data_IF_726503618023
#
_entry.id   IF_726503618023
#
_cell.length_a   1.000
_cell.length_b   1.000
_cell.length_c   1.000
_cell.angle_alpha   90.00
_cell.angle_beta   90.00
_cell.angle_gamma   90.00
#
_symmetry.space_group_name_H-M   'P 1'
#
loop_
_entity.id
_entity.type
_entity.pdbx_description
1 polymer ?
#
# COMPACT_ATOMS: atom_id res chain seq x y z
N UNK A 1 42.34 -2.88 10.88
CA UNK A 1 40.86 -3.74 11.03
C UNK A 1 39.90 -3.12 10.69
N UNK A 2 39.95 -1.72 10.80
CA UNK A 2 39.05 -0.93 10.27
C UNK A 2 38.10 -1.01 9.09
N UNK A 3 39.16 -1.01 8.12
CA UNK A 3 38.91 -1.06 6.38
C UNK A 3 37.65 -2.05 6.32
N UNK A 4 37.48 -3.18 6.64
CA UNK A 4 36.89 -3.88 6.66
C UNK A 4 35.39 -3.83 6.98
N UNK A 5 35.21 -3.17 7.96
CA UNK A 5 34.04 -2.44 8.99
C UNK A 5 33.40 -1.74 8.20
N UNK A 6 34.21 -0.68 7.48
CA UNK A 6 33.68 0.34 6.75
C UNK A 6 33.02 -0.05 5.33
N UNK A 7 33.63 -1.25 4.72
CA UNK A 7 33.21 -1.67 3.62
C UNK A 7 31.74 -2.73 4.15
N UNK A 8 31.93 -3.51 5.42
CA UNK A 8 30.50 -3.74 5.38
C UNK A 8 29.27 -2.91 5.98
N UNK A 9 29.65 -1.57 6.50
CA UNK A 9 28.68 -0.74 6.42
C UNK A 9 28.35 -0.04 5.56
N UNK A 10 29.33 -0.07 4.45
CA UNK A 10 28.80 0.92 2.95
C UNK A 10 27.71 -0.58 2.68
N UNK A 11 28.09 -1.93 2.05
CA UNK A 11 27.36 -2.67 1.70
C UNK A 11 26.04 -2.61 2.30
N UNK A 12 25.80 -2.61 3.95
CA UNK A 12 24.57 -2.41 4.38
C UNK A 12 24.20 -1.39 4.36
N UNK A 13 24.60 -0.34 3.64
CA UNK A 13 23.63 1.27 3.24
C UNK A 13 23.52 0.77 2.21
N UNK A 14 23.78 0.54 1.27
CA UNK A 14 23.94 0.26 0.00
C UNK A 14 22.59 -0.45 -0.08
N UNK A 15 22.74 -2.11 0.25
CA UNK A 15 21.31 -2.92 0.37
C UNK A 15 19.72 -2.10 0.93
N UNK A 16 20.34 -1.63 1.90
CA UNK A 16 18.94 -0.57 2.50
C UNK A 16 18.56 0.39 1.65
N UNK A 17 19.45 1.49 0.74
CA UNK A 17 19.20 2.44 -0.01
C UNK A 17 18.61 1.59 -1.72
N UNK A 18 18.64 0.40 -1.73
CA UNK A 18 18.57 -0.44 -2.73
C UNK A 18 17.10 -1.11 -2.55
N UNK A 19 17.05 -1.51 -1.26
CA UNK A 19 15.44 -1.91 -0.57
C UNK A 19 14.82 -0.72 -0.88
N UNK A 20 14.73 0.62 -0.58
CA UNK A 20 14.28 1.45 -0.99
C UNK A 20 13.33 2.23 -1.74
N UNK A 21 13.91 1.48 -2.91
CA UNK A 21 13.01 1.83 -4.50
C UNK A 21 12.10 0.59 -4.61
N UNK A 22 11.86 -0.35 -3.29
CA UNK A 22 10.84 -1.16 -3.34
C UNK A 22 9.52 -0.90 -3.12
N UNK A 23 9.67 0.52 -3.05
CA UNK A 23 7.91 1.27 -2.91
C UNK A 23 7.14 0.71 -4.42
N UNK A 24 5.93 0.37 -3.55
CA UNK A 24 4.97 -0.11 -4.58
C UNK A 24 4.64 0.54 -5.34
N UNK A 25 5.29 1.16 -6.88
CA UNK A 25 4.76 2.36 -7.23
C UNK A 25 3.02 2.79 -7.69
N UNK A 26 3.02 3.91 -8.35
CA UNK A 26 1.86 4.26 -8.15
C UNK A 26 1.15 3.79 -9.32
N UNK A 27 0.22 2.91 -10.00
CA UNK A 27 -0.06 2.47 -11.05
C UNK A 27 -0.44 3.13 -12.08
N UNK A 28 0.65 2.92 -13.72
CA UNK A 28 0.74 4.02 -14.43
C UNK A 28 -0.55 4.28 -15.42
N UNK A 29 -0.38 5.34 -16.01
CA UNK A 29 -1.99 5.85 -16.82
C UNK A 29 -2.43 4.49 -17.95
N UNK A 30 -1.68 3.32 -18.44
CA UNK A 30 -1.99 2.16 -19.06
C UNK A 30 -3.34 1.44 -18.71
N UNK A 31 -4.01 0.59 -18.90
CA UNK A 31 -4.83 -0.38 -18.17
C UNK A 31 -4.50 -1.71 -17.35
N UNK A 32 -4.70 -1.79 -16.42
CA UNK A 32 -4.34 -2.65 -15.36
C UNK A 32 -5.34 -3.92 -15.41
N UNK A 33 -4.33 -5.16 -15.33
CA UNK A 33 -5.11 -6.57 -15.26
C UNK A 33 -6.10 -6.56 -13.74
N UNK A 34 -6.76 -7.44 -12.90
CA UNK A 34 -7.30 -7.79 -11.94
C UNK A 34 -6.65 -7.70 -11.26
N UNK A 35 -5.43 -8.66 -11.01
CA UNK A 35 -4.44 -8.89 -10.08
C UNK A 35 -3.54 -7.67 -9.83
N UNK A 36 -3.30 -6.47 -10.84
CA UNK A 36 -2.05 -5.62 -11.06
C UNK A 36 -3.07 -5.01 -9.99
N UNK A 37 -4.56 -4.48 -9.77
CA UNK A 37 -4.92 -3.46 -9.28
C UNK A 37 -5.20 -4.05 -7.82
N UNK A 38 -5.41 -5.52 -7.78
CA UNK A 38 -5.54 -6.06 -5.98
C UNK A 38 -4.62 -6.08 -5.36
N UNK A 39 -3.10 -6.02 -6.08
CA UNK A 39 -2.08 -6.01 -5.21
C UNK A 39 -1.80 -4.53 -4.90
N UNK A 40 -2.32 -3.48 -5.78
CA UNK A 40 -2.00 -2.11 -5.55
C UNK A 40 -2.79 -1.56 -4.45
N UNK A 41 -3.83 -2.24 -4.17
CA UNK A 41 -5.03 -1.75 -3.29
C UNK A 41 -4.45 -2.08 -2.13
N UNK A 42 -3.92 -3.25 -2.34
CA UNK A 42 -3.58 -4.07 -0.66
C UNK A 42 -1.90 -3.38 -0.49
N UNK A 43 -1.21 -2.82 -1.20
CA UNK A 43 -0.08 -2.44 -1.02
C UNK A 43 -0.32 -0.78 -0.36
N UNK A 44 -2.01 -0.23 -0.78
CA UNK A 44 -1.67 1.16 0.08
C UNK A 44 -2.52 0.77 1.20
N UNK A 45 -3.64 -0.09 1.42
CA UNK A 45 -3.79 -0.35 2.58
C UNK A 45 -2.45 -0.49 4.04
N UNK A 46 -1.72 -1.47 3.14
CA UNK A 46 -0.40 -1.48 4.12
C UNK A 46 0.03 -0.36 4.40
N UNK A 47 0.40 0.75 3.45
CA UNK A 47 1.71 1.93 3.45
C UNK A 47 0.40 2.82 4.27
N UNK A 48 -0.83 2.77 4.36
CA UNK A 48 -2.00 4.26 5.09
C UNK A 48 -2.80 2.90 6.05
N UNK A 49 -2.50 2.48 6.93
CA UNK A 49 -3.82 1.79 7.60
C UNK A 49 -4.60 3.05 8.32
N UNK A 50 -4.09 4.28 8.52
CA UNK A 50 -5.05 4.93 9.06
C UNK A 50 -6.12 5.30 8.25
N UNK A 51 -5.72 5.75 6.81
CA UNK A 51 -6.84 6.25 5.64
C UNK A 51 -7.27 5.01 5.17
N UNK A 52 -6.59 4.05 4.68
CA UNK A 52 -7.54 3.21 3.83
C UNK A 52 -7.50 1.86 4.45
N UNK A 53 -8.92 1.24 3.91
CA UNK A 53 -9.53 0.06 4.18
C UNK A 53 -10.05 -0.55 2.71
N UNK A 54 -9.16 -1.73 2.46
CA UNK A 54 -9.96 -2.31 1.66
C UNK A 54 -10.99 -3.56 1.73
N UNK A 55 -12.26 -3.55 1.44
CA UNK A 55 -13.03 -4.75 1.86
C UNK A 55 -13.26 -5.52 0.91
N UNK A 56 -13.66 -6.80 0.55
CA UNK A 56 -14.19 -7.59 -0.69
C UNK A 56 -15.83 -7.61 0.04
N UNK A 57 -16.65 -6.92 -1.26
CA UNK A 57 -18.52 -7.14 -1.15
C UNK A 57 -18.47 -8.10 -1.51
N UNK A 58 -18.03 -8.94 -2.38
CA UNK A 58 -18.46 -10.29 -2.51
C UNK A 58 -17.43 -10.66 -3.69
N UNK A 59 -18.54 -11.72 -4.59
CA UNK A 59 -17.36 -12.73 -5.88
C UNK A 59 -18.07 -11.89 -6.98
N UNK A 60 -17.61 -11.80 -7.82
CA UNK A 60 -18.12 -12.14 -9.43
C UNK A 60 -18.75 -13.20 -9.90
N UNK A 61 -19.44 -13.04 -10.80
CA UNK A 61 -19.74 -14.85 -11.12
C UNK A 61 -18.72 -15.69 -12.04
N UNK A 62 -17.42 -14.53 -12.18
CA UNK A 62 -16.39 -15.53 -12.59
C UNK A 62 -15.47 -15.66 -11.53
N UNK A 63 -16.17 -15.14 -10.24
CA UNK A 63 -15.11 -15.81 -9.48
C UNK A 63 -13.86 -14.94 -8.68
N UNK A 64 -14.17 -13.67 -9.14
CA UNK A 64 -12.62 -12.83 -8.39
C UNK A 64 -13.78 -11.75 -7.66
N UNK A 65 -12.69 -11.03 -6.78
CA UNK A 65 -13.33 -10.55 -5.74
C UNK A 65 -13.72 -9.03 -6.23
N UNK A 66 -14.73 -8.63 -5.99
CA UNK A 66 -15.60 -7.26 -5.99
C UNK A 66 -15.08 -6.17 -4.69
N UNK A 67 -13.64 -5.33 -4.98
CA UNK A 67 -12.91 -4.55 -4.22
C UNK A 67 -13.75 -3.23 -3.99
N UNK A 68 -14.41 -2.82 -2.94
CA UNK A 68 -14.60 -1.70 -2.24
C UNK A 68 -13.00 -0.59 -1.20
N UNK A 69 -12.68 0.54 -1.62
CA UNK A 69 -11.73 0.87 -1.45
C UNK A 69 -12.28 2.26 -0.25
N UNK A 70 -12.17 1.95 0.59
CA UNK A 70 -12.77 3.05 1.50
C UNK A 70 -11.65 4.25 1.96
N UNK A 71 -11.51 5.10 1.85
CA UNK A 71 -10.61 6.44 1.99
C UNK A 71 -11.09 7.61 2.95
N UNK A 72 -10.70 7.33 4.93
CA UNK A 72 -11.37 8.63 5.57
C UNK A 72 -9.97 8.19 6.21
N UNK A 73 -10.29 9.01 7.21
CA UNK A 73 -9.52 9.60 8.48
C UNK A 73 -10.05 8.60 9.59
N UNK A 74 -9.51 7.31 9.65
CA UNK A 74 -10.59 6.39 10.93
C UNK A 74 -9.73 6.82 12.50
N UNK A 75 -8.65 7.73 12.30
CA UNK A 75 -8.68 8.52 13.76
C UNK A 75 -9.52 9.73 14.23
N UNK A 76 -10.05 10.01 13.54
CA UNK A 76 -11.12 10.95 13.72
C UNK A 76 -12.66 10.86 13.51
N UNK A 77 -12.67 10.84 14.91
CA UNK A 77 -14.44 10.35 14.92
C UNK A 77 -15.11 12.22 14.41
N UNK A 78 -15.90 12.36 13.47
CA UNK A 78 -16.65 13.25 13.54
C UNK A 78 -18.13 12.53 14.14
N UNK A 79 -18.51 14.14 14.69
CA UNK A 79 -19.88 13.98 15.38
C UNK A 79 -20.68 13.98 14.39
N UNK A 80 -21.87 13.27 14.95
CA UNK A 80 -22.71 13.20 13.70
C UNK A 80 -23.22 14.58 13.12
N UNK A 81 -23.80 14.85 11.84
CA UNK A 81 -24.26 15.65 11.35
C UNK A 81 -25.36 15.96 12.05
N UNK A 82 -25.17 17.17 12.57
CA UNK A 82 -26.52 17.94 13.34
C UNK A 82 -27.44 17.59 12.25
N UNK A 83 -28.99 17.03 12.73
CA UNK A 83 -30.31 16.94 12.21
C UNK A 83 -30.35 18.51 11.87
N UNK A 84 -30.74 18.91 10.34
CA UNK A 84 -30.95 20.03 10.03
C UNK A 84 -32.32 20.20 9.75
#
# INVERSE_FOLDING_TARGET
MHQKIRFYTLSIFLVLVLASWMSAGVLDKAYHSPPEVNRQLKAWANQFPQLIKVISIGRSSGGHDLLLLEITNRKIKYPPPAER
#
